data_IF_127554401577
#
_entry.id   IF_127554401577
#
_cell.length_a   1.000
_cell.length_b   1.000
_cell.length_c   1.000
_cell.angle_alpha   90.00
_cell.angle_beta   90.00
_cell.angle_gamma   90.00
#
_symmetry.space_group_name_H-M   'P 1'
#
loop_
_entity.id
_entity.type
_entity.pdbx_description
1 polymer ?
#
# COMPACT_ATOMS: atom_id res chain seq x y z
N UNK A 1 -5.49 -35.54 -7.29
CA UNK A 1 -4.69 -34.57 -7.85
C UNK A 1 -5.46 -32.83 -7.29
N UNK A 2 -4.54 -32.21 -6.44
CA UNK A 2 -4.81 -30.62 -6.46
C UNK A 2 -3.99 -30.27 -7.02
N UNK A 3 -4.11 -30.14 -8.72
CA UNK A 3 -3.75 -29.45 -9.55
C UNK A 3 -3.71 -27.58 -8.43
N UNK A 4 -2.79 -27.04 -7.88
CA UNK A 4 -2.90 -25.97 -7.32
C UNK A 4 -3.00 -24.96 -8.81
N UNK A 5 -4.48 -24.32 -9.04
CA UNK A 5 -4.28 -23.65 -10.28
C UNK A 5 -3.03 -22.41 -10.22
N UNK A 6 -2.11 -22.67 -11.24
CA UNK A 6 -1.15 -21.21 -10.99
C UNK A 6 -1.49 -20.23 -11.18
N UNK A 7 -1.29 -19.40 -10.16
CA UNK A 7 -2.04 -17.75 -10.54
C UNK A 7 -1.60 -17.28 -11.16
N UNK A 8 -2.59 -16.44 -12.13
CA UNK A 8 -1.41 -15.68 -13.35
C UNK A 8 -0.97 -14.51 -13.24
N UNK A 9 0.03 -14.40 -13.46
CA UNK A 9 0.42 -12.65 -13.81
C UNK A 9 0.06 -11.91 -14.17
N UNK A 10 0.14 -10.41 -13.74
CA UNK A 10 -0.94 -9.62 -13.97
C UNK A 10 -0.59 -9.06 -15.07
N UNK A 11 -2.05 -8.86 -16.15
CA UNK A 11 -1.82 -8.82 -17.67
C UNK A 11 -2.64 -7.61 -17.69
N UNK A 12 -1.88 -6.14 -18.29
CA UNK A 12 -1.98 -4.99 -18.16
C UNK A 12 -1.73 -4.74 -19.71
N UNK A 13 -2.52 -3.73 -20.23
CA UNK A 13 -2.25 -3.69 -21.76
C UNK A 13 -1.27 -2.72 -21.66
N UNK A 14 -0.75 -3.14 -22.85
CA UNK A 14 0.49 -2.41 -23.22
C UNK A 14 0.89 -0.92 -23.13
N UNK A 15 -0.57 0.25 -23.52
CA UNK A 15 -0.01 1.49 -23.40
C UNK A 15 -0.22 1.75 -21.97
N UNK A 16 -0.87 1.07 -21.07
CA UNK A 16 -0.99 1.38 -19.90
C UNK A 16 0.64 0.96 -18.91
N UNK A 17 0.78 -0.36 -19.17
CA UNK A 17 2.32 -0.57 -18.97
C UNK A 17 3.43 0.43 -19.45
N UNK A 18 3.95 0.81 -20.31
CA UNK A 18 4.51 2.01 -20.75
C UNK A 18 3.84 3.52 -20.10
N UNK A 19 2.69 3.72 -19.68
CA UNK A 19 2.77 4.66 -19.10
C UNK A 19 3.01 4.77 -17.54
N UNK A 20 2.41 3.57 -17.14
CA UNK A 20 3.03 3.25 -15.17
C UNK A 20 4.93 3.28 -15.13
N UNK A 21 5.26 2.74 -16.50
CA UNK A 21 7.13 3.03 -16.15
C UNK A 21 6.90 4.51 -16.28
N UNK A 22 6.69 5.18 -17.19
CA UNK A 22 7.06 6.51 -17.42
C UNK A 22 6.63 7.47 -16.48
N UNK A 23 5.53 7.03 -15.44
CA UNK A 23 5.34 7.92 -14.37
C UNK A 23 6.10 7.46 -13.04
N UNK A 24 6.73 5.79 -12.78
CA UNK A 24 7.54 5.50 -12.03
C UNK A 24 8.96 5.94 -12.40
N UNK A 25 9.56 5.91 -13.70
CA UNK A 25 10.66 7.06 -13.46
C UNK A 25 10.64 7.99 -12.75
N UNK A 26 9.78 8.91 -13.95
CA UNK A 26 9.87 10.61 -13.69
C UNK A 26 9.13 10.68 -11.83
N UNK A 27 8.33 9.81 -11.31
CA UNK A 27 8.43 9.81 -9.34
C UNK A 27 10.04 9.51 -9.43
N UNK A 28 10.71 8.55 -9.60
CA UNK A 28 11.79 8.44 -8.98
C UNK A 28 12.96 9.11 -8.77
N UNK A 29 13.15 9.79 -9.85
CA UNK A 29 13.80 11.04 -10.85
C UNK A 29 13.49 12.60 -9.97
N UNK A 30 12.00 12.81 -9.30
CA UNK A 30 11.29 13.55 -9.01
C UNK A 30 11.71 13.40 -7.16
N UNK A 31 11.78 12.04 -6.22
CA UNK A 31 11.86 11.74 -5.48
C UNK A 31 13.63 11.70 -4.76
N UNK A 32 14.62 11.31 -5.92
CA UNK A 32 15.85 11.80 -5.73
C UNK A 32 16.31 13.62 -5.97
N UNK A 33 15.54 14.24 -6.44
CA UNK A 33 15.69 15.52 -6.63
C UNK A 33 15.57 15.59 -5.41
N UNK A 34 14.17 15.80 -4.90
CA UNK A 34 13.91 16.27 -3.74
C UNK A 34 14.70 16.47 -2.43
N UNK A 35 15.56 14.80 -2.15
CA UNK A 35 16.02 13.96 -0.91
C UNK A 35 17.59 15.43 -1.48
N UNK A 36 17.85 15.04 -2.51
CA UNK A 36 19.34 15.88 -2.90
C UNK A 36 19.05 17.54 -2.75
N UNK A 37 18.04 18.31 -2.31
CA UNK A 37 17.69 19.14 -2.42
C UNK A 37 17.36 19.28 -0.93
N UNK A 38 16.93 18.84 -0.43
CA UNK A 38 16.67 18.89 1.40
C UNK A 38 18.43 18.35 1.99
N UNK A 39 19.24 17.14 1.68
CA UNK A 39 19.96 17.34 1.78
C UNK A 39 21.06 18.23 2.06
N UNK A 40 21.07 19.07 0.63
CA UNK A 40 21.81 20.25 0.58
C UNK A 40 21.37 21.53 1.61
N UNK A 41 19.95 21.65 2.12
CA UNK A 41 19.90 22.50 2.88
C UNK A 41 20.11 22.34 4.21
N UNK A 42 20.66 21.16 4.88
CA UNK A 42 20.96 20.00 5.36
C UNK A 42 19.52 19.75 6.83
N UNK A 43 18.77 19.83 5.94
CA UNK A 43 17.12 19.26 6.58
C UNK A 43 16.78 17.92 6.05
N UNK A 44 15.98 17.20 6.76
CA UNK A 44 15.48 16.33 6.20
C UNK A 44 13.99 16.22 5.30
N UNK A 45 13.88 15.25 4.32
CA UNK A 45 12.51 15.38 3.52
C UNK A 45 11.53 14.76 4.84
N UNK A 46 10.72 16.23 4.46
CA UNK A 46 9.01 15.52 5.50
C UNK A 46 8.15 15.26 5.19
N UNK A 47 7.96 14.86 3.62
CA UNK A 47 7.07 15.07 3.55
C UNK A 47 7.12 14.45 2.07
N UNK A 48 7.43 13.01 1.79
CA UNK A 48 7.94 12.69 0.67
C UNK A 48 6.52 12.44 -0.72
N UNK A 49 7.24 12.42 -2.03
CA UNK A 49 5.90 12.30 -2.93
C UNK A 49 5.52 11.10 -2.75
N UNK A 50 3.81 10.96 -3.40
CA UNK A 50 3.42 9.75 -3.42
C UNK A 50 2.59 9.72 -4.57
N UNK A 51 2.79 8.70 -5.36
CA UNK A 51 1.76 8.11 -6.59
C UNK A 51 0.55 7.92 -6.64
N UNK A 52 -0.26 8.47 -6.99
CA UNK A 52 -2.11 7.88 -6.84
C UNK A 52 -2.45 7.41 -8.43
N UNK A 53 -2.56 6.50 -8.49
CA UNK A 53 -3.51 5.27 -9.71
C UNK A 53 -4.50 5.49 -9.39
N UNK A 54 -5.64 6.13 -9.79
CA UNK A 54 -6.82 6.08 -10.11
C UNK A 54 -7.74 4.88 -11.06
N UNK A 55 -7.97 4.06 -10.87
CA UNK A 55 -8.61 3.07 -11.71
C UNK A 55 -10.15 3.34 -11.76
N UNK A 56 -10.99 3.25 -12.79
CA UNK A 56 -12.62 3.01 -13.27
C UNK A 56 -13.19 1.80 -12.68
N UNK A 57 -12.56 1.19 -12.11
CA UNK A 57 -13.44 0.01 -11.89
C UNK A 57 -12.15 -0.94 -10.94
N UNK A 58 -13.45 -2.10 -9.58
CA UNK A 58 -12.18 -3.04 -8.85
C UNK A 58 -11.10 -4.06 -9.51
N UNK A 59 -11.83 -4.54 -11.03
CA UNK A 59 -10.95 -5.42 -11.77
C UNK A 59 -9.55 -4.97 -11.89
N UNK A 60 -9.78 -3.66 -12.42
CA UNK A 60 -8.18 -3.00 -12.81
C UNK A 60 -7.75 -2.57 -11.98
N UNK A 61 -8.00 -2.29 -11.07
CA UNK A 61 -7.41 -1.49 -9.94
C UNK A 61 -6.65 -2.98 -9.35
N UNK A 62 -7.37 -4.20 -9.20
CA UNK A 62 -6.61 -5.38 -8.66
C UNK A 62 -5.43 -5.71 -9.19
N UNK A 63 -5.79 -5.79 -10.38
CA UNK A 63 -4.59 -6.19 -11.92
C UNK A 63 -3.04 -5.15 -11.24
N UNK A 64 -3.48 -3.76 -11.52
CA UNK A 64 -2.53 -2.91 -11.62
C UNK A 64 -1.72 -2.55 -10.05
N UNK A 65 -3.11 -3.30 -9.27
CA UNK A 65 -2.32 -2.40 -7.89
C UNK A 65 -1.01 -4.42 -7.68
N UNK A 66 -1.63 -5.64 -8.45
CA UNK A 66 -0.60 -7.02 -8.51
C UNK A 66 0.76 -6.44 -9.25
N UNK A 67 0.36 -6.25 -10.12
CA UNK A 67 1.37 -5.87 -11.26
C UNK A 67 2.72 -4.46 -10.65
N UNK A 68 2.11 -3.64 -9.57
CA UNK A 68 3.05 -2.55 -8.98
C UNK A 68 3.42 -2.94 -7.44
N UNK A 69 2.73 -4.01 -6.40
CA UNK A 69 2.81 -4.00 -5.43
C UNK A 69 3.27 -5.77 -4.87
N UNK A 70 3.02 -6.18 -6.33
CA UNK A 70 3.75 -7.97 -5.98
C UNK A 70 1.84 -8.59 -5.77
N UNK A 71 2.50 -9.53 -5.35
CA UNK A 71 1.20 -10.48 -5.45
C UNK A 71 1.00 -11.96 -4.75
N UNK A 72 0.34 -12.88 -4.25
CA UNK A 72 0.57 -14.49 -4.25
C UNK A 72 0.61 -15.06 -5.18
N UNK A 73 1.31 -15.71 -5.95
CA UNK A 73 1.55 -16.65 -6.87
C UNK A 73 2.03 -18.12 -6.45
N UNK A 74 0.43 -18.41 -5.42
CA UNK A 74 0.40 -20.02 -5.02
C UNK A 74 0.97 -19.99 -3.86
N UNK A 75 0.94 -21.53 -3.15
CA UNK A 75 1.68 -21.81 -1.98
C UNK A 75 2.93 -22.36 -2.05
N UNK A 76 3.53 -22.44 -1.00
CA UNK A 76 4.95 -23.48 -1.34
C UNK A 76 4.52 -24.84 -0.85
N UNK A 77 5.85 -25.88 -0.71
CA UNK A 77 5.59 -27.32 -0.33
C UNK A 77 4.85 -27.24 1.02
N UNK A 78 4.87 -26.61 2.09
CA UNK A 78 4.49 -26.55 3.25
C UNK A 78 3.25 -26.01 3.42
N UNK A 79 2.50 -25.52 2.15
CA UNK A 79 1.49 -24.99 1.68
C UNK A 79 1.13 -23.82 2.77
N UNK A 80 2.52 -22.86 2.60
CA UNK A 80 2.43 -20.88 3.23
C UNK A 80 2.25 -20.64 1.40
N UNK A 81 1.40 -19.37 1.84
CA UNK A 81 1.41 -18.06 0.72
C UNK A 81 3.18 -17.93 0.09
N UNK A 82 2.86 -18.14 -0.86
CA UNK A 82 4.25 -17.90 -1.96
C UNK A 82 4.07 -16.68 -2.77
N UNK A 83 4.77 -15.39 -2.48
CA UNK A 83 4.58 -14.13 -2.98
C UNK A 83 5.59 -13.66 -4.42
N UNK A 84 5.33 -12.84 -5.50
CA UNK A 84 6.14 -12.49 -5.89
C UNK A 84 6.24 -10.72 -5.90
N UNK A 85 7.06 -10.23 -5.83
CA UNK A 85 7.65 -9.15 -5.88
C UNK A 85 6.88 -8.49 -7.27
N UNK A 86 6.28 -6.49 -7.15
CA UNK A 86 5.79 -6.03 -7.85
C UNK A 86 7.12 -5.36 -9.01
N UNK A 87 6.49 -5.10 -10.36
CA UNK A 87 7.50 -4.81 -11.49
C UNK A 87 8.38 -3.75 -10.74
N UNK A 88 7.81 -2.73 -10.02
CA UNK A 88 8.62 -1.74 -9.57
C UNK A 88 9.11 -1.44 -8.18
N UNK A 89 10.25 -1.89 -7.87
CA UNK A 89 10.93 -2.27 -6.41
C UNK A 89 10.94 -0.70 -5.76
N UNK A 90 10.77 0.49 -6.28
CA UNK A 90 10.49 1.06 -4.74
C UNK A 90 9.16 1.57 -4.27
N UNK A 91 7.96 0.37 -5.43
CA UNK A 91 6.38 0.31 -4.94
C UNK A 91 6.02 -1.42 -4.38
N UNK A 92 6.86 -2.01 -4.51
CA UNK A 92 6.69 -3.51 -4.62
C UNK A 92 6.80 -3.73 -2.67
N UNK A 93 5.96 -4.54 -2.32
CA UNK A 93 5.05 -4.91 -0.89
C UNK A 93 6.54 -5.89 -0.80
N UNK A 94 6.84 -6.56 -1.70
CA UNK A 94 7.81 -8.14 -1.29
C UNK A 94 8.75 -7.48 -2.15
N UNK A 95 9.63 -8.24 -1.71
CA UNK A 95 11.58 -8.34 -2.07
C UNK A 95 11.40 -9.32 -3.57
N UNK A 96 12.55 -9.44 -3.79
CA UNK A 96 12.88 -10.33 -5.35
C UNK A 96 12.93 -12.14 -4.91
N UNK A 97 12.84 -11.95 -3.44
CA UNK A 97 12.39 -13.46 -3.01
C UNK A 97 11.20 -13.48 -2.53
N UNK A 98 10.57 -12.92 -2.31
CA UNK A 98 8.75 -13.18 -2.33
C UNK A 98 8.66 -12.69 -0.76
N UNK A 99 9.61 -12.35 0.19
CA UNK A 99 9.01 -12.11 1.73
C UNK A 99 8.73 -10.56 1.54
N UNK A 100 7.63 -10.43 2.42
CA UNK A 100 7.32 -9.26 2.94
C UNK A 100 8.07 -8.38 2.86
N UNK A 101 8.21 -7.19 2.34
CA UNK A 101 9.20 -5.82 3.23
C UNK A 101 9.26 -5.92 4.38
N UNK A 102 9.68 -4.81 5.15
CA UNK A 102 9.35 -4.20 6.86
C UNK A 102 8.22 -3.13 6.46
N UNK A 103 8.08 -2.52 5.67
CA UNK A 103 7.09 -1.34 5.58
C UNK A 103 6.39 -1.93 4.06
N UNK A 104 5.22 -1.56 3.32
CA UNK A 104 4.39 -1.76 2.47
C UNK A 104 4.53 -0.54 1.98
N UNK A 105 5.20 0.13 0.82
CA UNK A 105 4.64 1.31 0.40
C UNK A 105 3.68 1.41 -0.91
N UNK A 106 2.88 0.39 -1.12
CA UNK A 106 1.87 0.01 -1.47
C UNK A 106 0.32 -0.47 -1.30
N UNK A 107 -0.84 0.78 -1.14
CA UNK A 107 -1.57 0.54 -0.78
C UNK A 107 -3.09 0.44 -2.12
N UNK A 108 -4.22 -0.50 -1.47
CA UNK A 108 -4.77 -0.63 -2.39
C UNK A 108 -5.82 0.01 -1.35
N UNK A 109 -7.21 0.39 -2.36
CA UNK A 109 -7.75 1.38 -1.69
C UNK A 109 -9.37 0.96 -2.52
N UNK A 110 -9.95 0.32 -2.53
CA UNK A 110 -11.50 -0.10 -2.77
C UNK A 110 -12.81 0.51 -2.57
N UNK A 111 -13.69 0.89 -2.72
CA UNK A 111 -14.76 2.29 -2.67
C UNK A 111 -15.07 1.83 -1.63
N UNK A 112 -15.47 0.34 -1.88
CA UNK A 112 -16.32 -0.03 -0.89
C UNK A 112 -16.24 -0.32 0.96
N UNK A 113 -14.24 -0.35 0.17
CA UNK A 113 -13.33 -0.61 1.51
C UNK A 113 -13.69 0.24 2.49
N UNK A 114 -13.79 1.78 2.56
CA UNK A 114 -13.74 3.10 3.58
C UNK A 114 -15.08 3.09 4.42
N UNK A 115 -16.43 2.77 3.66
CA UNK A 115 -17.69 2.93 4.07
C UNK A 115 -18.25 1.65 4.38
N UNK A 116 -17.91 0.14 4.13
CA UNK A 116 -18.67 -0.99 4.65
C UNK A 116 -18.06 -1.14 6.14
N UNK A 117 -18.70 -1.96 7.20
CA UNK A 117 -18.45 -2.16 8.38
C UNK A 117 -17.77 -3.81 8.39
N UNK A 118 -17.96 -4.44 7.06
CA UNK A 118 -17.33 -5.67 6.88
C UNK A 118 -15.68 -5.49 6.00
N UNK A 119 -15.45 -4.16 6.09
CA UNK A 119 -13.74 -3.96 5.34
C UNK A 119 -12.86 -5.07 6.47
N UNK A 120 -12.31 -5.94 5.69
CA UNK A 120 -10.59 -6.69 6.70
C UNK A 120 -9.89 -5.82 5.91
N UNK A 121 -8.87 -5.56 6.92
CA UNK A 121 -7.04 -5.37 6.27
C UNK A 121 -6.69 -6.58 6.09
N UNK A 122 -5.84 -6.87 5.00
CA UNK A 122 -5.34 -7.38 4.87
C UNK A 122 -4.01 -7.94 6.07
N UNK A 123 -4.23 -9.27 6.45
CA UNK A 123 -3.46 -10.27 7.50
C UNK A 123 -1.98 -9.43 7.18
N UNK A 124 -1.31 -9.45 6.29
CA UNK A 124 0.51 -9.13 6.11
C UNK A 124 0.34 -7.84 6.52
N UNK A 125 -0.66 -6.52 5.86
CA UNK A 125 -0.67 -5.45 6.63
C UNK A 125 0.01 -5.54 7.49
N UNK A 126 -1.48 -5.80 8.58
CA UNK A 126 -1.64 -6.13 9.96
C UNK A 126 -0.35 -6.72 10.71
N UNK A 127 0.23 -7.37 10.45
CA UNK A 127 1.68 -7.93 11.12
C UNK A 127 2.73 -7.14 10.74
N UNK A 128 2.17 -6.13 9.43
CA UNK A 128 3.83 -5.52 9.19
C UNK A 128 3.95 -3.97 9.71
N UNK A 129 2.60 -3.58 9.72
CA UNK A 129 1.96 -2.43 10.23
C UNK A 129 1.72 -2.62 12.16
N UNK A 130 2.12 -3.77 12.89
CA UNK A 130 1.09 -4.24 14.43
C UNK A 130 1.98 -2.89 15.29
N UNK A 131 3.08 -2.49 15.11
CA UNK A 131 3.47 -1.53 16.28
C UNK A 131 2.85 0.26 15.90
N UNK A 132 2.71 0.30 14.58
CA UNK A 132 1.96 1.57 14.52
C UNK A 132 0.59 1.37 14.61
N UNK A 133 -0.02 0.71 14.18
CA UNK A 133 -1.50 0.20 14.80
C UNK A 133 -2.05 0.51 16.24
N UNK A 134 -0.33 -0.07 16.61
CA UNK A 134 -0.94 -0.13 18.30
C UNK A 134 -0.76 1.43 18.99
N UNK A 135 0.04 2.22 18.46
CA UNK A 135 0.36 3.50 18.50
C UNK A 135 -0.87 4.35 18.49
N UNK A 136 -1.10 3.94 17.31
CA UNK A 136 -2.75 4.77 16.49
C UNK A 136 -3.72 4.55 17.82
N UNK A 137 -3.51 3.29 18.29
CA UNK A 137 -4.45 3.07 19.35
C UNK A 137 -4.50 3.78 20.67
N UNK A 138 -3.47 3.48 21.15
CA UNK A 138 -3.56 4.33 22.27
C UNK A 138 -3.31 5.76 21.96
N UNK A 139 -2.73 6.59 20.85
CA UNK A 139 -3.50 8.05 20.53
C UNK A 139 -4.45 8.19 20.60
N UNK A 140 -5.56 7.02 19.78
CA UNK A 140 -6.99 7.40 20.11
C UNK A 140 -8.17 6.99 21.31
N UNK A 141 -7.25 6.21 22.18
CA UNK A 141 -7.49 5.91 23.71
C UNK A 141 -6.84 6.96 24.55
N UNK A 142 -6.10 7.80 24.57
CA UNK A 142 -5.98 9.27 25.11
C UNK A 142 -6.26 10.25 24.48
N UNK A 143 -6.96 10.15 23.57
CA UNK A 143 -8.05 11.30 23.02
C UNK A 143 -9.31 10.98 23.05
N UNK A 144 -9.89 10.26 23.05
CA UNK A 144 -11.25 9.93 23.45
C UNK A 144 -11.72 9.45 24.37
N UNK A 145 -10.90 8.65 25.12
CA UNK A 145 -10.89 8.44 26.79
C UNK A 145 -10.85 6.34 26.66
N UNK A 146 -10.38 6.09 27.59
CA UNK A 146 -10.43 4.43 28.32
C UNK A 146 -11.20 3.87 27.39
N UNK A 147 -10.86 2.60 26.64
CA UNK A 147 -12.10 1.56 26.25
C UNK A 147 -12.32 2.07 24.62
N UNK A 148 -11.70 3.41 24.74
CA UNK A 148 -12.49 3.94 22.91
C UNK A 148 -11.81 2.95 22.16
N UNK A 149 -10.32 2.86 21.63
CA UNK A 149 -9.40 2.04 21.16
C UNK A 149 -10.15 0.56 20.76
N UNK A 150 -10.48 0.13 22.32
CA UNK A 150 -11.63 -1.74 21.52
C UNK A 150 -12.56 -1.41 20.66
N UNK A 151 -13.47 -0.74 20.24
CA UNK A 151 -14.18 -0.05 19.15
C UNK A 151 -13.48 0.12 17.72
N UNK A 152 -12.47 0.42 17.72
CA UNK A 152 -11.59 0.85 16.42
C UNK A 152 -11.79 -0.94 15.50
N UNK A 153 -12.47 -0.67 14.57
CA UNK A 153 -12.54 -1.27 13.09
C UNK A 153 -11.42 -1.42 12.36
N UNK A 154 -11.44 -2.65 11.49
CA UNK A 154 -10.06 -2.54 10.49
C UNK A 154 -10.69 -1.53 9.38
N UNK A 155 -12.08 -0.68 9.17
CA UNK A 155 -12.40 0.63 8.45
C UNK A 155 -11.56 1.63 9.41
N UNK A 156 -11.74 2.04 10.65
CA UNK A 156 -10.92 3.12 10.92
C UNK A 156 -9.68 3.12 10.96
N UNK A 157 -8.84 1.94 11.20
CA UNK A 157 -7.33 2.14 10.77
C UNK A 157 -7.03 2.29 9.72
N UNK A 158 -7.78 1.86 8.46
CA UNK A 158 -8.04 1.88 7.17
C UNK A 158 -8.49 3.50 6.81
N UNK A 159 -9.04 3.88 7.12
CA UNK A 159 -9.21 5.46 7.14
C UNK A 159 -7.80 6.19 8.00
N UNK A 160 -7.37 5.98 9.12
CA UNK A 160 -6.23 6.37 9.30
C UNK A 160 -5.11 6.42 8.71
N UNK A 161 -5.01 5.00 8.09
CA UNK A 161 -3.82 5.01 7.15
C UNK A 161 -3.99 5.74 5.77
N UNK A 162 -5.18 5.97 5.09
CA UNK A 162 -5.41 7.03 4.05
C UNK A 162 -5.30 8.29 4.39
N UNK A 163 -5.82 8.60 5.80
CA UNK A 163 -5.54 10.33 6.17
C UNK A 163 -3.92 10.53 6.58
N UNK A 164 -3.14 9.59 6.72
CA UNK A 164 -1.75 10.16 7.03
C UNK A 164 -0.62 9.33 6.22
N UNK A 165 -1.57 9.04 4.86
CA UNK A 165 -0.34 8.86 3.42
C UNK A 165 0.46 9.77 3.49
N UNK A 166 2.03 9.56 3.24
CA UNK A 166 3.00 10.39 3.44
C UNK A 166 3.49 11.22 4.37
N UNK A 167 3.00 11.09 5.27
CA UNK A 167 2.88 11.61 6.61
C UNK A 167 4.04 11.01 7.45
N UNK A 168 5.54 11.66 8.11
CA UNK A 168 6.47 10.79 8.40
C UNK A 168 5.87 10.56 9.86
N UNK A 169 6.36 9.42 10.42
CA UNK A 169 6.04 8.98 11.91
C UNK A 169 4.35 8.32 12.48
N UNK A 170 3.32 8.81 11.12
CA UNK A 170 1.89 7.81 11.25
C UNK A 170 2.01 6.70 10.73
N UNK A 171 1.08 5.97 10.83
CA UNK A 171 0.30 5.01 10.24
C UNK A 171 0.33 4.58 8.51
N UNK A 172 -0.12 5.57 7.77
CA UNK A 172 0.22 6.14 6.26
C UNK A 172 1.68 6.67 5.98
N UNK A 173 2.34 6.85 6.94
CA UNK A 173 3.77 7.60 6.29
C UNK A 173 4.93 6.87 5.48
N UNK A 174 4.47 5.61 5.75
CA UNK A 174 5.44 5.08 4.68
C UNK A 174 5.13 4.24 3.28
N UNK A 175 3.43 5.07 3.57
CA UNK A 175 2.77 4.88 1.68
C UNK A 175 3.39 5.75 0.54
N UNK A 176 3.77 5.16 -0.26
CA UNK A 176 4.22 6.03 -1.28
C UNK A 176 3.41 5.95 -2.95
N UNK A 177 2.55 4.45 -2.88
CA UNK A 177 1.64 4.49 -3.54
C UNK A 177 0.42 4.25 -3.41
N UNK A 178 -1.02 4.98 -4.04
CA UNK A 178 -2.05 4.04 -3.99
C UNK A 178 -2.67 4.12 -4.89
N UNK A 179 -3.32 3.13 -4.58
CA UNK A 179 -4.12 1.95 -5.68
C UNK A 179 -5.53 2.57 -5.64
N UNK A 180 -6.16 2.80 -6.30
CA UNK A 180 -7.89 3.18 -5.82
C UNK A 180 -8.35 3.34 -6.88
N UNK A 181 -10.00 3.10 -6.50
CA UNK A 181 -11.06 2.76 -7.47
C UNK A 181 -11.67 4.32 -7.47
N UNK A 182 -12.40 4.87 -7.86
CA UNK A 182 -12.59 6.51 -8.33
C UNK A 182 -13.39 7.11 -7.33
N UNK A 183 -12.73 7.00 -5.71
CA UNK A 183 -12.95 7.25 -4.64
C UNK A 183 -12.30 8.79 -4.34
N UNK A 184 -11.56 8.98 -5.51
CA UNK A 184 -10.79 10.60 -5.18
C UNK A 184 -11.61 11.92 -5.89
N UNK A 185 -12.53 11.38 -6.26
CA UNK A 185 -13.36 12.09 -7.40
C UNK A 185 -14.07 13.38 -6.60
N UNK A 186 -14.67 12.50 -5.20
CA UNK A 186 -15.37 13.27 -4.18
C UNK A 186 -14.33 13.89 -3.26
N UNK A 187 -13.80 14.73 -3.44
CA UNK A 187 -12.54 15.58 -2.32
C UNK A 187 -13.43 16.67 -1.92
#
# INVERSE_FOLDING_TARGET
>A
DCSAMAVQPPNLPTLLNTALEQFVNDYEDYSRGLRQSYEAMGTLLTSPPVLIVVCNNTAVSHEVYRDIAGYQDGVNEEGEPRYRSGRFEVFSNYDGMGMPKSKFPTLLIDSSAIDDAGVTIDEDFKKVYAKEIEEFKHEYANQHGAGSADKLTDADILREVVNTVGKPGKLGGDIKCVVSVSMLTEG
#
